data_IF_714308452750
#
_entry.id   IF_714308452750
#
_cell.length_a   1.000
_cell.length_b   1.000
_cell.length_c   1.000
_cell.angle_alpha   90.00
_cell.angle_beta   90.00
_cell.angle_gamma   90.00
#
_symmetry.space_group_name_H-M   'P 1'
#
loop_
_entity.id
_entity.type
_entity.pdbx_description
1 polymer ?
#
# COMPACT_ATOMS: atom_id res chain seq x y z
N UNK A 1 16.59 8.09 -7.67
CA UNK A 1 15.24 8.11 -6.93
C UNK A 1 15.08 8.22 -5.58
N UNK A 2 13.76 9.70 -5.38
CA UNK A 2 13.31 10.26 -4.25
C UNK A 2 13.21 9.17 -3.01
N UNK A 3 13.14 9.18 -1.98
CA UNK A 3 12.93 8.29 -1.54
C UNK A 3 11.85 8.52 -0.23
N UNK A 4 11.23 7.95 -0.54
CA UNK A 4 9.58 8.48 0.22
C UNK A 4 9.26 7.61 1.42
N UNK A 5 10.31 6.42 1.57
CA UNK A 5 10.26 5.68 3.41
C UNK A 5 11.38 5.23 3.82
N UNK A 6 11.86 5.03 5.00
CA UNK A 6 12.62 4.40 5.35
C UNK A 6 12.76 3.04 5.01
N UNK A 7 12.19 2.07 4.40
CA UNK A 7 11.99 1.30 4.56
C UNK A 7 12.03 1.10 2.59
N UNK A 8 13.08 0.08 2.29
CA UNK A 8 13.26 -0.11 0.69
C UNK A 8 12.27 -0.93 0.17
N UNK A 9 11.47 -1.65 0.36
CA UNK A 9 10.67 -2.54 -0.15
C UNK A 9 9.42 -1.95 -0.22
N UNK A 10 9.20 -1.13 0.63
CA UNK A 10 7.96 0.11 0.97
C UNK A 10 7.93 1.00 -0.34
N UNK A 11 9.15 1.79 -0.37
CA UNK A 11 9.31 2.61 -1.29
C UNK A 11 9.29 2.01 -3.11
N UNK A 12 10.32 1.23 -3.62
CA UNK A 12 9.76 0.34 -4.33
C UNK A 12 8.46 0.07 -4.85
N UNK A 13 7.22 -0.64 -3.84
CA UNK A 13 6.11 -0.50 -4.42
C UNK A 13 5.73 0.93 -4.47
N UNK A 14 6.13 1.83 -3.87
CA UNK A 14 5.27 3.19 -4.54
C UNK A 14 5.72 3.86 -5.75
N UNK A 15 6.99 3.21 -5.73
CA UNK A 15 7.93 3.74 -7.27
C UNK A 15 6.99 2.92 -8.30
N UNK A 16 6.92 1.58 -8.29
CA UNK A 16 6.35 0.57 -9.03
C UNK A 16 4.73 1.34 -9.31
N UNK A 17 3.94 1.71 -8.32
CA UNK A 17 3.12 2.57 -8.45
C UNK A 17 2.91 3.65 -9.42
N UNK A 18 4.04 4.38 -9.04
CA UNK A 18 4.18 6.10 -10.10
C UNK A 18 4.51 5.46 -11.37
N UNK A 19 5.09 4.31 -11.62
CA UNK A 19 5.38 3.83 -12.81
C UNK A 19 4.25 3.87 -13.87
N UNK A 20 3.40 2.38 -12.87
CA UNK A 20 1.71 2.68 -13.34
C UNK A 20 1.10 3.81 -13.73
N UNK A 21 1.11 4.63 -12.71
CA UNK A 21 1.09 5.94 -13.06
C UNK A 21 1.01 6.99 -14.24
N UNK A 22 1.84 6.81 -14.40
CA UNK A 22 2.57 7.47 -15.93
C UNK A 22 1.97 6.69 -16.96
N UNK A 23 1.96 5.08 -17.03
CA UNK A 23 1.32 4.44 -18.23
C UNK A 23 0.01 4.86 -17.86
N UNK A 24 -0.62 5.45 -16.95
CA UNK A 24 -2.28 5.55 -17.27
C UNK A 24 -2.58 7.25 -18.05
N UNK A 25 -1.72 7.73 -17.76
CA UNK A 25 -1.65 8.77 -18.54
C UNK A 25 -1.66 9.04 -20.35
N UNK A 26 -0.94 7.79 -20.39
CA UNK A 26 -1.06 7.27 -22.27
C UNK A 26 -2.23 6.45 -21.89
N UNK A 27 -3.13 6.06 -21.14
CA UNK A 27 -4.40 5.66 -22.17
C UNK A 27 -4.08 3.94 -21.50
N UNK A 28 -3.58 3.41 -20.76
CA UNK A 28 -3.12 1.42 -20.05
C UNK A 28 -4.41 1.57 -19.00
N UNK A 29 -4.30 0.94 -19.08
CA UNK A 29 -5.70 0.29 -17.86
C UNK A 29 -4.31 -0.78 -17.03
N UNK A 30 -4.12 0.00 -15.91
CA UNK A 30 -3.57 -0.75 -14.87
C UNK A 30 -3.88 -0.45 -13.60
N UNK A 31 -5.54 -1.04 -13.21
CA UNK A 31 -5.56 -0.82 -12.41
C UNK A 31 -5.51 -2.90 -11.56
N UNK A 32 -5.16 -3.85 -12.62
CA UNK A 32 -5.29 -5.15 -12.05
C UNK A 32 -3.58 -5.51 -11.72
N UNK A 33 -2.60 -4.50 -12.34
CA UNK A 33 -1.53 -4.50 -11.70
C UNK A 33 -1.09 -3.33 -10.61
N UNK A 34 -1.98 -2.68 -10.39
CA UNK A 34 -2.05 -2.08 -9.04
C UNK A 34 -2.31 -2.42 -7.81
N UNK A 35 -3.49 -3.31 -7.93
CA UNK A 35 -4.20 -4.17 -6.82
C UNK A 35 -3.22 -5.31 -6.68
N UNK A 36 -2.17 -6.28 -7.18
CA UNK A 36 -1.25 -6.56 -7.37
C UNK A 36 0.07 -6.66 -6.14
N UNK A 37 0.64 -4.97 -6.57
CA UNK A 37 1.75 -4.50 -6.25
C UNK A 37 0.67 -3.99 -4.83
N UNK A 38 -0.55 -3.92 -4.18
CA UNK A 38 -1.03 -3.47 -3.19
C UNK A 38 -1.23 -4.41 -2.01
N UNK A 39 -2.21 -5.47 -2.97
CA UNK A 39 -2.31 -6.72 -2.44
C UNK A 39 -0.43 -7.44 -1.40
N UNK A 40 0.39 -7.78 -2.33
CA UNK A 40 1.65 -7.96 -2.44
C UNK A 40 2.45 -7.12 -0.34
N UNK A 41 2.38 -5.58 -1.15
CA UNK A 41 2.57 -4.92 -0.01
C UNK A 41 1.90 -5.23 1.72
N UNK A 42 0.34 -5.42 1.44
CA UNK A 42 -0.12 -5.41 2.42
C UNK A 42 0.08 -6.27 3.01
N UNK A 43 0.69 -7.80 2.16
CA UNK A 43 0.85 -9.12 2.86
C UNK A 43 2.05 -8.54 3.77
N UNK A 44 3.33 -8.05 3.00
CA UNK A 44 4.44 -7.92 3.78
C UNK A 44 4.25 -6.94 4.62
N UNK A 45 3.61 -6.09 4.83
CA UNK A 45 3.40 -5.12 6.48
C UNK A 45 2.59 -5.52 6.95
N UNK A 46 2.13 -6.85 6.88
CA UNK A 46 1.22 -7.85 8.04
C UNK A 46 2.01 -9.17 8.62
N UNK A 47 2.64 -9.68 8.00
CA UNK A 47 3.22 -10.89 7.89
C UNK A 47 4.98 -11.01 8.32
N UNK A 48 5.25 -9.95 7.81
CA UNK A 48 7.25 -9.96 7.43
C UNK A 48 7.35 -8.70 7.76
N UNK A 49 6.98 -7.62 7.85
CA UNK A 49 7.14 -6.17 8.38
C UNK A 49 7.33 -6.56 9.91
N UNK A 50 8.44 -5.80 10.53
CA UNK A 50 8.54 -5.80 12.03
C UNK A 50 7.54 -4.73 12.69
N UNK A 51 7.14 -4.85 13.88
CA UNK A 51 6.48 -3.79 14.14
C UNK A 51 4.91 -3.91 14.41
N UNK A 52 4.30 -2.65 14.46
CA UNK A 52 3.16 -2.77 15.05
C UNK A 52 2.10 -2.72 13.30
N UNK A 53 1.76 -3.70 13.19
CA UNK A 53 0.57 -3.93 11.31
C UNK A 53 0.18 -2.69 11.30
N UNK A 54 -1.12 -2.13 12.05
CA UNK A 54 -1.57 -1.23 11.76
C UNK A 54 -1.01 -0.13 11.60
N UNK A 55 0.04 0.58 11.86
CA UNK A 55 0.85 1.42 11.96
C UNK A 55 1.31 1.23 10.91
N UNK A 56 1.97 0.10 10.04
CA UNK A 56 2.54 -0.08 8.93
C UNK A 56 1.74 0.09 8.12
N UNK A 57 0.48 -0.29 7.65
CA UNK A 57 -0.52 -0.13 6.80
C UNK A 57 -1.01 1.66 6.37
N UNK A 58 -0.82 2.22 7.78
CA UNK A 58 -1.39 3.55 7.80
C UNK A 58 -0.38 4.23 7.29
N UNK A 59 0.87 4.36 7.63
CA UNK A 59 2.09 4.63 7.25
C UNK A 59 1.93 4.69 5.75
N UNK A 60 1.94 3.54 5.22
CA UNK A 60 1.61 2.95 3.21
C UNK A 60 0.50 3.96 2.80
N UNK A 61 -0.58 3.54 3.03
CA UNK A 61 -1.85 4.49 2.79
C UNK A 61 -1.36 6.46 2.92
N UNK A 62 -1.27 6.69 4.02
CA UNK A 62 -1.23 8.39 4.24
C UNK A 62 -0.06 8.37 2.86
N UNK A 63 1.15 8.03 2.62
CA UNK A 63 2.05 8.13 1.59
C UNK A 63 1.54 8.19 0.30
N UNK A 64 0.43 7.53 0.13
CA UNK A 64 -0.06 7.44 -1.52
C UNK A 64 -1.11 8.55 -1.31
N UNK A 65 -1.93 8.82 -0.11
CA UNK A 65 -3.05 9.43 0.00
C UNK A 65 -2.04 10.81 -0.16
N UNK A 66 -0.79 11.53 0.32
CA UNK A 66 -0.38 12.53 0.51
C UNK A 66 0.58 12.49 -1.00
N UNK A 67 0.86 11.65 -1.75
CA UNK A 67 1.43 11.67 -3.17
C UNK A 67 0.52 12.42 -4.22
N UNK A 68 -1.11 11.38 -4.21
CA UNK A 68 -2.04 11.83 -4.66
C UNK A 68 -2.24 12.90 -5.09
N UNK A 69 -2.13 13.73 -3.39
CA UNK A 69 -2.80 15.04 -3.48
C UNK A 69 -1.90 16.06 -4.13
N UNK A 70 -0.52 15.93 -3.89
CA UNK A 70 0.65 16.26 -4.55
C UNK A 70 0.65 16.34 -5.95
N UNK A 71 0.15 15.32 -6.87
CA UNK A 71 -0.24 15.63 -8.32
C UNK A 71 -0.93 17.14 -8.87
N UNK A 72 -0.29 17.73 -9.88
CA UNK A 72 -0.56 18.43 -10.89
C UNK A 72 -1.89 18.43 -11.49
N UNK A 73 -3.48 18.74 -11.03
CA UNK A 73 -4.03 19.41 -11.69
C UNK A 73 -4.32 18.73 -13.22
N UNK A 74 -3.32 18.70 -13.70
CA UNK A 74 -3.31 18.63 -15.15
C UNK A 74 -3.40 17.15 -15.85
N UNK A 75 -2.80 16.18 -14.15
CA UNK A 75 -2.92 14.75 -14.41
C UNK A 75 -3.82 14.20 -13.66
N UNK A 76 -5.09 14.42 -13.62
CA UNK A 76 -5.88 13.44 -13.62
C UNK A 76 -5.94 12.09 -13.34
N UNK A 77 -5.36 11.26 -14.52
CA UNK A 77 -5.67 9.91 -14.53
C UNK A 77 -4.35 9.15 -13.75
N UNK A 78 -3.14 10.54 -13.66
CA UNK A 78 -2.33 9.75 -12.98
C UNK A 78 -2.33 10.08 -11.31
N UNK A 79 -2.99 10.82 -10.83
CA UNK A 79 -3.95 10.94 -9.67
C UNK A 79 -4.84 10.01 -9.18
N UNK A 80 -5.96 9.71 -10.15
CA UNK A 80 -7.12 8.80 -10.07
C UNK A 80 -6.34 7.22 -9.35
N UNK A 81 -5.04 6.92 -10.91
CA UNK A 81 -4.24 5.80 -10.39
C UNK A 81 -3.78 5.56 -8.87
N UNK A 82 -2.64 6.54 -8.49
CA UNK A 82 -2.22 6.68 -6.91
C UNK A 82 -3.62 6.59 -5.86
N UNK A 83 -4.40 7.70 -5.99
CA UNK A 83 -5.94 7.47 -5.13
C UNK A 83 -6.48 6.14 -5.21
N UNK A 84 -6.38 5.08 -6.05
CA UNK A 84 -7.00 3.95 -6.29
C UNK A 84 -6.27 3.16 -5.45
N UNK A 85 -4.88 3.29 -5.67
CA UNK A 85 -3.71 2.49 -4.72
C UNK A 85 -4.14 2.36 -3.25
N UNK A 86 -4.32 3.69 -2.86
CA UNK A 86 -4.67 4.33 -1.70
C UNK A 86 -5.68 3.77 -0.78
N UNK A 87 -7.27 3.53 -1.74
CA UNK A 87 -8.47 3.26 -1.57
C UNK A 87 -8.14 1.82 -1.10
N UNK A 88 -7.76 1.09 -1.90
CA UNK A 88 -7.25 -0.64 -1.60
C UNK A 88 -6.49 -0.78 -0.23
N UNK A 89 -6.54 -0.15 0.61
CA UNK A 89 -5.73 0.21 1.72
C UNK A 89 -6.81 0.13 2.87
N UNK A 90 -7.23 -1.06 3.21
CA UNK A 90 -8.47 -0.85 4.60
C UNK A 90 -8.03 -1.41 5.58
N UNK A 91 -8.08 0.14 6.86
CA UNK A 91 -7.51 0.02 8.14
C UNK A 91 -8.42 -0.28 8.74
N UNK A 92 -8.84 -1.64 8.89
CA UNK A 92 -9.92 -1.85 10.20
C UNK A 92 -9.05 -2.49 11.53
N UNK A 93 -9.43 -1.67 11.88
CA UNK A 93 -8.93 -2.00 13.85
C UNK A 93 -9.02 -3.86 14.30
N UNK A 94 -9.96 -4.38 13.79
CA UNK A 94 -10.98 -5.59 13.92
C UNK A 94 -9.84 -6.37 13.41
N UNK A 95 -9.12 -6.74 12.34
CA UNK A 95 -8.65 -7.55 11.70
C UNK A 95 -7.07 -8.03 12.62
N UNK A 96 -6.68 -6.79 13.86
CA UNK A 96 -5.48 -6.94 14.27
C UNK A 96 -5.82 -8.18 15.66
N UNK A 97 -7.14 -8.19 16.03
CA UNK A 97 -7.59 -8.59 16.78
C UNK A 97 -7.89 -10.14 16.69
N UNK A 98 -8.41 -10.24 15.38
CA UNK A 98 -8.58 -11.65 14.76
C UNK A 98 -7.52 -12.47 14.46
N UNK A 99 -5.79 -12.06 14.18
CA UNK A 99 -4.99 -12.82 14.01
C UNK A 99 -4.04 -12.89 15.03
N UNK A 100 -4.56 -12.27 16.30
CA UNK A 100 -3.73 -12.60 17.70
C UNK A 100 -4.38 -13.64 18.53
N UNK A 101 -5.79 -14.33 18.13
CA UNK A 101 -6.23 -15.43 18.38
C UNK A 101 -5.80 -16.83 17.93
N UNK A 102 -4.74 -16.60 17.01
CA UNK A 102 -4.49 -17.72 16.44
C UNK A 102 -3.10 -18.44 16.88
N UNK A 103 -2.63 -17.51 17.87
CA UNK A 103 -1.02 -17.69 17.81
C UNK A 103 -1.15 -18.33 19.92
N UNK A 104 -2.21 -18.70 20.10
CA UNK A 104 -2.17 -18.96 21.14
C UNK A 104 -2.78 -20.76 21.77
N UNK A 105 -3.12 -21.42 20.47
CA UNK A 105 -3.73 -22.71 20.57
C UNK A 105 -2.22 -23.62 19.83
N UNK A 106 -1.47 -23.62 20.64
CA UNK A 106 -0.49 -24.96 20.46
C UNK A 106 0.69 -24.63 21.57
N UNK A 107 0.09 -24.85 23.00
CA UNK A 107 1.10 -24.69 24.04
C UNK A 107 0.36 -25.56 25.36
N UNK A 108 0.21 -26.71 24.76
CA UNK A 108 -0.50 -27.61 26.23
C UNK A 108 -0.45 -28.67 25.78
N UNK A 109 0.52 -29.57 25.65
CA UNK A 109 0.24 -31.06 26.43
C UNK A 109 1.54 -31.64 26.66
#
# INVERSE_FOLDING_TARGET
MEKYLDDPILDESIQRILGLATLSLYGESVEFAVEKIVNTMRRYLVLTKSGDPLKNLKRYKNSLVNLAFDVHPCMPDYQRTIAYAASLIVVDEVVATSMTKFTQVTTDQ
#
